data_IF_826877969797
#
_entry.id   IF_826877969797
#
_cell.length_a   1.000
_cell.length_b   1.000
_cell.length_c   1.000
_cell.angle_alpha   90.00
_cell.angle_beta   90.00
_cell.angle_gamma   90.00
#
_symmetry.space_group_name_H-M   'P 1'
#
loop_
_entity.id
_entity.type
_entity.pdbx_description
1 polymer ?
#
# COMPACT_ATOMS: atom_id res chain seq x y z
N UNK A 1 -7.02 8.42 -23.03
CA UNK A 1 -6.79 9.74 -22.02
C UNK A 1 -6.25 9.15 -20.39
N UNK A 2 -5.74 7.78 -20.45
CA UNK A 2 -5.45 7.36 -19.28
C UNK A 2 -4.23 7.34 -19.18
N UNK A 3 -3.06 7.78 -20.37
CA UNK A 3 -2.11 7.02 -20.33
C UNK A 3 -0.90 8.52 -19.74
N UNK A 4 -1.19 9.66 -18.99
CA UNK A 4 -0.41 10.67 -18.52
C UNK A 4 0.07 10.35 -17.37
N UNK A 5 -0.87 9.69 -16.25
CA UNK A 5 -0.75 10.14 -14.81
C UNK A 5 0.20 8.98 -14.10
N UNK A 6 0.64 7.98 -15.09
CA UNK A 6 1.65 6.70 -14.82
C UNK A 6 2.73 7.09 -15.45
N UNK A 7 3.33 8.13 -14.42
CA UNK A 7 4.89 8.38 -14.41
C UNK A 7 5.46 7.49 -13.72
N UNK A 8 5.64 5.80 -14.56
CA UNK A 8 6.71 4.80 -14.19
C UNK A 8 7.81 5.26 -13.25
N UNK A 9 7.89 4.98 -12.28
CA UNK A 9 8.46 5.01 -11.13
C UNK A 9 8.77 3.39 -11.49
N UNK A 10 9.76 3.23 -12.10
CA UNK A 10 10.03 1.91 -13.12
C UNK A 10 11.16 1.32 -11.30
N UNK A 11 10.38 0.45 -10.89
CA UNK A 11 10.83 -0.24 -9.90
C UNK A 11 12.00 -0.42 -10.04
N UNK A 12 12.87 -0.16 -9.76
CA UNK A 12 14.78 -0.42 -10.12
C UNK A 12 14.70 -1.48 -9.53
N UNK A 13 14.81 -2.36 -10.75
CA UNK A 13 15.24 -3.84 -10.25
C UNK A 13 16.77 -3.73 -9.43
N UNK A 14 16.29 -3.33 -8.15
CA UNK A 14 17.68 -3.87 -7.04
C UNK A 14 17.69 -5.28 -7.28
N UNK A 15 18.26 -5.74 -8.36
CA UNK A 15 18.65 -7.47 -8.58
C UNK A 15 19.17 -7.19 -7.50
N UNK A 16 19.34 -8.55 -6.47
CA UNK A 16 20.03 -8.87 -5.10
C UNK A 16 19.65 -8.40 -3.92
N UNK A 17 18.71 -7.57 -3.73
CA UNK A 17 18.06 -6.95 -2.16
C UNK A 17 17.08 -7.86 -1.61
N UNK A 18 16.53 -8.42 -2.02
CA UNK A 18 15.56 -9.47 -1.62
C UNK A 18 15.58 -11.07 -1.26
N UNK A 19 16.65 -11.04 -0.36
CA UNK A 19 16.19 -12.33 0.46
C UNK A 19 15.53 -12.25 1.70
N UNK A 20 14.57 -13.10 1.54
CA UNK A 20 13.59 -13.57 2.96
C UNK A 20 14.23 -13.35 3.93
N UNK A 21 13.83 -12.62 5.26
CA UNK A 21 14.70 -12.13 6.45
C UNK A 21 15.65 -11.28 6.39
N UNK A 22 15.87 -10.23 5.34
CA UNK A 22 16.35 -9.10 5.44
C UNK A 22 15.45 -7.96 5.94
N UNK A 23 14.69 -7.83 6.25
CA UNK A 23 13.57 -7.29 6.88
C UNK A 23 13.46 -7.28 8.36
N UNK A 24 14.05 -8.50 9.06
CA UNK A 24 13.60 -8.60 10.43
C UNK A 24 14.76 -7.99 11.09
N UNK A 25 15.39 -6.81 10.92
CA UNK A 25 16.31 -6.22 11.12
C UNK A 25 16.15 -4.43 10.92
N UNK A 26 15.01 -4.44 10.03
CA UNK A 26 14.06 -3.22 9.35
C UNK A 26 13.48 -2.42 10.48
N UNK A 27 13.77 -1.25 11.41
CA UNK A 27 12.79 -1.17 12.06
C UNK A 27 11.80 0.01 11.17
N UNK A 28 10.56 -0.61 10.36
CA UNK A 28 9.97 -0.25 9.64
C UNK A 28 8.69 0.91 10.82
N UNK A 29 8.82 0.72 11.41
CA UNK A 29 7.76 1.80 12.78
C UNK A 29 9.09 3.28 12.97
N UNK A 30 10.07 3.25 12.61
CA UNK A 30 10.65 4.81 12.15
C UNK A 30 10.85 5.40 10.98
N UNK A 31 10.24 4.54 10.27
CA UNK A 31 10.71 5.29 8.69
C UNK A 31 9.15 6.39 8.71
N UNK A 32 9.98 7.31 7.70
CA UNK A 32 9.08 8.13 7.38
C UNK A 32 8.06 7.75 6.54
N UNK A 33 6.95 8.61 6.25
CA UNK A 33 5.70 8.27 5.56
C UNK A 33 6.22 7.65 3.55
N UNK A 34 7.23 8.34 3.14
CA UNK A 34 7.17 7.69 1.89
C UNK A 34 8.28 6.82 1.88
N UNK A 35 9.29 6.56 3.05
CA UNK A 35 10.13 5.63 3.46
C UNK A 35 9.57 4.30 3.26
N UNK A 36 8.26 4.45 3.77
CA UNK A 36 7.02 3.48 4.21
C UNK A 36 6.52 2.61 3.06
N UNK A 37 6.26 4.23 2.36
CA UNK A 37 5.48 3.78 1.14
C UNK A 37 6.89 2.87 -0.16
N UNK A 38 7.99 2.94 -0.33
CA UNK A 38 8.69 2.98 -1.14
C UNK A 38 9.23 1.67 -0.56
N UNK A 39 9.46 0.82 1.00
CA UNK A 39 9.19 -0.15 0.95
C UNK A 39 8.18 -1.39 1.05
N UNK A 40 7.00 -0.31 0.88
CA UNK A 40 5.62 -1.02 0.25
C UNK A 40 5.59 -1.73 -1.23
N UNK A 41 6.13 -1.29 -2.06
CA UNK A 41 6.63 -1.14 -3.15
C UNK A 41 7.69 -2.16 -3.51
N UNK A 42 8.62 -2.33 -2.54
CA UNK A 42 9.67 -3.61 -2.67
C UNK A 42 9.10 -4.60 -2.02
N UNK A 43 8.45 -4.67 -0.82
CA UNK A 43 8.05 -5.57 -0.14
C UNK A 43 6.65 -6.99 -1.33
N UNK A 44 5.78 -5.87 -2.34
CA UNK A 44 5.02 -6.19 -3.20
C UNK A 44 5.25 -6.60 -3.94
N UNK A 45 6.12 -6.37 -4.99
CA UNK A 45 7.03 -6.71 -5.76
C UNK A 45 7.94 -8.53 -5.80
N UNK A 46 8.44 -8.52 -4.26
CA UNK A 46 9.29 -9.66 -3.55
C UNK A 46 7.95 -10.76 -3.07
N UNK A 47 6.75 -10.08 -2.99
CA UNK A 47 5.39 -10.83 -2.93
C UNK A 47 4.49 -11.38 -4.27
N UNK A 48 5.11 -11.28 -5.17
CA UNK A 48 4.64 -11.37 -6.70
C UNK A 48 3.88 -10.52 -7.52
N UNK A 49 3.80 -9.13 -6.95
CA UNK A 49 2.84 -8.22 -7.85
C UNK A 49 3.82 -7.98 -9.01
N UNK A 50 3.51 -7.67 -10.02
CA UNK A 50 4.15 -7.95 -11.08
C UNK A 50 4.42 -5.65 -11.30
N UNK A 51 3.78 -5.11 -11.07
CA UNK A 51 4.10 -3.84 -10.67
C UNK A 51 3.65 -3.15 -9.51
N UNK A 52 4.54 -2.41 -8.65
CA UNK A 52 4.10 -1.57 -7.50
C UNK A 52 4.91 -0.27 -7.47
N UNK A 53 4.24 0.64 -7.69
CA UNK A 53 4.32 2.06 -7.82
C UNK A 53 3.92 3.11 -6.74
N UNK A 54 4.84 4.25 -6.38
CA UNK A 54 4.09 5.32 -5.44
C UNK A 54 3.49 6.05 -6.49
N UNK A 55 2.29 7.21 -5.85
CA UNK A 55 1.94 8.11 -6.85
C UNK A 55 2.62 9.35 -6.13
N UNK A 56 3.26 9.57 -5.38
CA UNK A 56 4.36 10.66 -4.54
C UNK A 56 4.47 11.56 -5.34
N UNK A 57 4.18 11.50 -6.77
CA UNK A 57 4.38 12.85 -7.63
C UNK A 57 2.98 12.93 -8.34
N UNK A 58 2.01 12.75 -7.94
CA UNK A 58 0.81 12.80 -8.28
C UNK A 58 -0.19 13.27 -7.89
N UNK A 59 -0.19 13.75 -6.87
CA UNK A 59 -0.71 14.04 -5.81
C UNK A 59 -1.15 13.53 -5.09
N UNK A 60 -2.36 13.77 -4.10
CA UNK A 60 -2.92 12.95 -3.01
C UNK A 60 -4.63 13.30 -3.29
N UNK A 61 -4.80 11.60 -3.61
CA UNK A 61 -6.40 11.34 -4.02
C UNK A 61 -6.82 10.14 -3.40
N UNK A 62 -6.01 9.90 -2.09
CA UNK A 62 -6.29 9.09 -1.15
C UNK A 62 -5.36 7.13 -1.29
N UNK A 63 -4.45 7.61 -2.38
CA UNK A 63 -3.51 6.59 -2.62
C UNK A 63 -2.30 6.73 -2.46
N UNK A 64 -1.76 6.03 -1.83
CA UNK A 64 -0.05 5.74 -1.79
C UNK A 64 0.63 4.95 -2.96
N UNK A 65 -0.03 3.75 -3.35
CA UNK A 65 1.06 2.35 -4.27
C UNK A 65 -0.36 2.51 -4.63
N UNK A 66 0.30 2.35 -6.48
CA UNK A 66 -0.72 1.43 -7.30
C UNK A 66 0.08 0.00 -7.44
N UNK A 67 -0.77 -0.89 -7.30
CA UNK A 67 0.16 -2.29 -7.81
C UNK A 67 -0.99 -3.24 -8.54
N UNK A 68 0.00 -4.12 -9.39
CA UNK A 68 -0.66 -5.02 -10.29
C UNK A 68 -0.44 -6.76 -10.22
N UNK A 69 -1.27 -6.94 -9.51
CA UNK A 69 -1.00 -8.91 -9.88
C UNK A 69 -2.05 -9.60 -10.58
N UNK A 70 -1.79 -10.61 -11.83
CA UNK A 70 -2.91 -11.74 -12.55
C UNK A 70 -3.80 -10.42 -12.58
N UNK A 71 -3.20 -9.40 -13.67
CA UNK A 71 -4.36 -8.48 -14.30
C UNK A 71 -5.41 -7.85 -13.19
N UNK A 72 -5.42 -7.96 -11.97
CA UNK A 72 -5.74 -7.08 -10.57
C UNK A 72 -5.39 -5.85 -10.13
N UNK A 73 -5.65 -4.92 -10.27
CA UNK A 73 -5.02 -3.46 -9.82
C UNK A 73 -5.27 -3.15 -8.68
N UNK A 74 -4.88 -2.76 -7.83
CA UNK A 74 -5.05 -2.57 -6.26
C UNK A 74 -4.52 -1.16 -5.87
N UNK A 75 -5.02 -0.37 -5.69
CA UNK A 75 -5.17 1.22 -4.76
C UNK A 75 -4.56 0.60 -3.46
N UNK A 76 -3.49 0.86 -2.79
CA UNK A 76 -3.17 1.33 -1.61
C UNK A 76 -2.84 2.49 -0.83
N UNK A 77 -3.56 2.62 0.23
CA UNK A 77 -3.34 3.67 1.09
C UNK A 77 -2.22 3.07 2.36
N UNK A 78 -1.11 4.17 2.37
CA UNK A 78 -0.23 3.06 3.45
C UNK A 78 -0.06 3.97 4.45
N UNK A 79 -0.47 3.81 6.25
CA UNK A 79 -0.40 4.50 7.07
C UNK A 79 0.11 3.67 7.84
N UNK A 80 1.45 4.92 7.97
CA UNK A 80 2.93 4.31 9.10
C UNK A 80 2.10 5.19 10.32
N UNK A 81 1.60 4.30 11.51
CA UNK A 81 0.73 4.98 13.02
C UNK A 81 1.90 4.05 13.85
N UNK A 82 1.73 4.68 14.76
CA UNK A 82 2.34 4.59 16.51
C UNK A 82 0.92 4.24 17.25
N UNK A 83 -0.46 4.43 16.61
CA UNK A 83 -2.02 4.37 17.35
C UNK A 83 -2.95 3.58 16.29
N UNK A 84 -4.11 2.99 16.61
CA UNK A 84 -5.11 2.47 15.69
C UNK A 84 -5.19 3.88 14.49
N UNK A 85 -5.56 2.84 13.30
CA UNK A 85 -6.03 3.29 11.61
C UNK A 85 -7.33 3.71 12.23
N UNK A 86 -8.15 4.49 11.52
CA UNK A 86 -9.11 5.39 11.52
C UNK A 86 -10.22 4.62 10.62
N UNK A 87 -11.46 5.66 10.40
CA UNK A 87 -12.18 5.55 9.12
C UNK A 87 -12.00 6.36 8.15
N UNK A 88 -10.77 7.25 8.50
CA UNK A 88 -10.32 8.17 7.28
C UNK A 88 -9.37 8.01 6.07
N UNK A 89 -8.80 6.78 6.66
CA UNK A 89 -7.66 5.88 5.68
C UNK A 89 -8.60 5.26 4.57
N UNK A 90 -9.79 4.50 5.46
CA UNK A 90 -11.05 3.74 4.63
C UNK A 90 -11.40 4.63 3.80
N UNK A 91 -12.00 5.39 4.27
CA UNK A 91 -12.98 6.80 3.04
C UNK A 91 -12.38 7.24 2.07
N UNK A 92 -10.70 7.71 2.31
CA UNK A 92 -9.88 8.16 0.95
C UNK A 92 -9.31 7.39 0.33
N UNK A 93 -9.14 5.79 0.75
CA UNK A 93 -8.34 4.45 -0.42
C UNK A 93 -9.74 4.08 -1.25
N UNK A 94 -11.02 4.16 -0.65
CA UNK A 94 -12.46 4.11 -1.10
C UNK A 94 -12.66 4.85 -2.61
N UNK A 95 -12.75 6.00 -2.27
CA UNK A 95 -12.74 7.01 -3.15
C UNK A 95 -11.31 7.50 -3.84
N UNK A 96 -10.47 6.69 -3.55
CA UNK A 96 -9.18 6.86 -4.74
C UNK A 96 -9.10 5.45 -5.59
N UNK A 97 -9.80 4.51 -4.98
CA UNK A 97 -9.55 3.14 -5.89
C UNK A 97 -10.91 3.63 -7.19
N UNK A 98 -11.52 4.41 -7.29
CA UNK A 98 -12.13 4.73 -8.92
C UNK A 98 -12.22 5.54 -9.21
N UNK A 99 -11.38 6.55 -8.55
CA UNK A 99 -10.36 7.98 -9.36
C UNK A 99 -9.07 7.30 -10.49
N UNK A 100 -8.69 6.10 -9.74
CA UNK A 100 -7.53 5.83 -10.52
C UNK A 100 -8.20 4.38 -10.97
N UNK A 101 -9.09 4.12 -11.20
CA UNK A 101 -9.52 3.03 -11.87
C UNK A 101 -9.46 1.62 -11.41
N UNK A 102 -8.83 1.77 -10.30
CA UNK A 102 -8.15 0.40 -9.68
C UNK A 102 -9.11 -0.53 -9.46
N UNK A 103 -9.27 -1.86 -9.00
CA UNK A 103 -10.20 -3.13 -8.81
C UNK A 103 -10.20 -3.27 -7.47
N UNK A 104 -9.23 -3.33 -6.72
CA UNK A 104 -9.04 -3.61 -5.12
C UNK A 104 -8.60 -2.49 -4.42
N UNK A 105 -9.43 -1.53 -3.35
CA UNK A 105 -8.84 -0.96 -1.94
C UNK A 105 -8.34 -1.16 -1.17
N UNK A 106 -7.29 -1.43 -0.93
CA UNK A 106 -6.46 -1.61 0.58
C UNK A 106 -5.77 -0.74 1.27
N UNK A 107 -6.00 -0.38 2.53
CA UNK A 107 -4.98 -0.04 3.56
C UNK A 107 -4.40 -0.48 4.21
N UNK A 108 -3.03 -0.29 3.88
CA UNK A 108 -1.81 -1.31 4.25
C UNK A 108 -1.36 -0.66 5.53
N UNK A 109 -0.92 -0.61 6.75
CA UNK A 109 -0.57 0.09 8.06
C UNK A 109 0.36 -1.16 9.09
N UNK A 110 1.85 -0.58 9.42
CA UNK A 110 2.66 -1.10 10.47
C UNK A 110 1.50 -1.18 11.59
N UNK A 111 0.51 -0.87 12.04
CA UNK A 111 -0.40 -1.15 13.12
C UNK A 111 -1.83 -1.60 13.16
N UNK A 112 -2.14 -1.33 13.87
CA UNK A 112 -4.13 -2.13 14.09
C UNK A 112 -4.65 -1.31 13.63
N UNK A 113 -6.17 -1.74 13.10
CA UNK A 113 -7.28 -1.01 12.73
C UNK A 113 -8.28 -0.81 13.91
N UNK A 114 -8.71 0.59 14.15
CA UNK A 114 -9.98 0.65 15.05
C UNK A 114 -10.92 -0.26 14.36
N UNK A 115 -12.28 -0.58 15.87
CA UNK A 115 -13.38 -1.15 15.40
C UNK A 115 -14.12 -0.67 14.16
N UNK A 116 -14.38 0.85 14.51
CA UNK A 116 -15.04 1.48 13.06
C UNK A 116 -14.04 1.16 11.83
N UNK A 117 -13.17 1.41 11.83
CA UNK A 117 -12.43 0.85 10.56
C UNK A 117 -12.84 -0.45 10.03
N UNK A 118 -12.91 -1.24 10.88
CA UNK A 118 -12.75 -2.81 10.24
C UNK A 118 -14.16 -2.79 10.25
N UNK A 119 -15.22 -2.23 10.79
CA UNK A 119 -16.91 -2.77 10.36
C UNK A 119 -17.06 -1.70 8.83
N UNK A 120 -16.47 -0.29 8.80
CA UNK A 120 -16.63 0.32 7.47
C UNK A 120 -16.16 -0.76 6.32
N UNK A 121 -14.76 -0.88 6.67
CA UNK A 121 -14.08 -1.55 5.73
C UNK A 121 -14.89 -3.05 4.95
N UNK A 122 -15.70 -3.62 5.84
CA UNK A 122 -16.05 -4.77 5.95
C UNK A 122 -17.49 -4.69 5.10
N UNK A 123 -18.03 -3.27 5.42
CA UNK A 123 -18.95 -2.90 4.83
C UNK A 123 -19.04 -2.16 3.17
N UNK A 124 -18.11 -1.87 2.75
CA UNK A 124 -18.31 -1.15 1.58
C UNK A 124 -17.00 -2.39 0.43
N UNK A 125 -16.32 -2.86 1.08
CA UNK A 125 -15.70 -3.69 0.36
C UNK A 125 -13.82 -3.25 0.40
N UNK A 126 -13.51 -2.56 1.61
CA UNK A 126 -12.00 -1.99 1.75
C UNK A 126 -11.37 -3.59 1.89
N UNK A 127 -10.04 -3.69 1.50
CA UNK A 127 -9.49 -4.85 1.83
C UNK A 127 -7.97 -3.73 3.01
N UNK A 128 -8.25 -4.76 4.67
CA UNK A 128 -7.19 -4.24 5.37
C UNK A 128 -6.03 -5.07 6.19
N UNK A 129 -5.15 -4.85 5.55
CA UNK A 129 -3.28 -4.79 5.85
C UNK A 129 -2.87 -4.67 6.85
N UNK A 130 -2.57 -5.26 8.12
CA UNK A 130 -2.44 -4.48 9.48
C UNK A 130 -0.99 -5.20 9.42
N UNK A 131 -0.81 -4.97 11.08
CA UNK A 131 0.75 -5.11 11.51
C UNK A 131 0.84 -6.74 11.19
N UNK A 132 0.44 -7.63 11.43
CA UNK A 132 0.44 -9.00 11.57
C UNK A 132 0.32 -9.41 10.04
N UNK A 133 -0.33 -8.88 9.16
CA UNK A 133 -0.13 -8.96 7.51
C UNK A 133 0.63 -9.06 7.21
N UNK A 134 1.40 -7.74 7.63
CA UNK A 134 2.80 -6.71 6.55
C UNK A 134 3.46 -7.55 7.38
N UNK A 135 3.76 -8.11 8.72
CA UNK A 135 5.09 -8.97 8.85
C UNK A 135 5.19 -10.19 8.25
N UNK A 136 3.75 -10.63 7.87
CA UNK A 136 3.86 -12.01 6.83
C UNK A 136 4.52 -11.75 5.19
N UNK A 137 4.45 -10.49 4.92
CA UNK A 137 4.73 -10.04 4.00
C UNK A 137 6.16 -10.06 3.36
N UNK A 138 6.60 -9.76 4.79
CA UNK A 138 8.25 -9.53 5.05
C UNK A 138 9.23 -10.98 4.98
#
# INVERSE_FOLDING_TARGET
FLFCVYKICRARKRAGFFEKGIYDAVDFDDMDGFEFEDLTCDILVANGFEIAESTQNSGDFGVDVIAERDGVVYAIQCKRYHGPVGIDAVQQVYAGRDFYECNVAVVLTNSYFSRAAQRLADKIGVVLWDRDMFKELL
#
